data_IF_066923348945
#
_entry.id   IF_066923348945
#
_cell.length_a   1.000
_cell.length_b   1.000
_cell.length_c   1.000
_cell.angle_alpha   90.00
_cell.angle_beta   90.00
_cell.angle_gamma   90.00
#
_symmetry.space_group_name_H-M   'P 1'
#
loop_
_entity.id
_entity.type
_entity.pdbx_description
1 polymer ?
#
# COMPACT_ATOMS: atom_id res chain seq x y z
N UNK A 1 -10.29 11.52 -2.97
CA UNK A 1 -10.52 10.35 -2.35
C UNK A 1 -9.33 9.89 -2.06
N UNK A 2 -8.77 9.53 -0.92
CA UNK A 2 -7.65 8.74 -0.55
C UNK A 2 -7.41 6.82 -0.73
N UNK A 3 -6.29 6.80 -1.23
CA UNK A 3 -6.03 5.63 -1.67
C UNK A 3 -4.86 5.43 -1.44
N UNK A 4 -4.94 3.83 -0.79
CA UNK A 4 -3.30 3.41 -0.28
C UNK A 4 -2.94 2.41 -1.49
N UNK A 5 -1.27 2.56 -1.63
CA UNK A 5 -0.90 1.64 -2.67
C UNK A 5 0.28 0.71 -2.04
N UNK A 6 -0.31 -0.60 -2.25
CA UNK A 6 0.89 -1.42 -1.60
C UNK A 6 1.87 -2.08 -2.69
N UNK A 7 3.38 -2.09 -2.00
CA UNK A 7 4.41 -2.47 -2.92
C UNK A 7 4.08 -2.91 -3.68
N UNK A 8 3.50 -4.30 -4.31
CA UNK A 8 3.25 -4.97 -5.30
C UNK A 8 2.75 -4.36 -6.51
N UNK A 9 2.10 -3.17 -6.32
CA UNK A 9 1.90 -2.16 -7.16
C UNK A 9 2.43 -1.30 -7.75
N UNK A 10 3.05 -0.76 -6.38
CA UNK A 10 4.52 0.32 -6.43
C UNK A 10 5.66 -0.25 -7.31
N UNK A 11 5.90 -1.42 -7.05
CA UNK A 11 7.37 -1.86 -8.13
C UNK A 11 7.32 -1.34 -9.27
N UNK A 12 5.82 -1.28 -10.13
CA UNK A 12 5.56 -1.02 -11.33
C UNK A 12 6.30 0.29 -11.53
N UNK A 13 6.23 1.06 -11.16
CA UNK A 13 6.40 2.02 -11.22
C UNK A 13 7.79 2.72 -11.56
N UNK A 14 9.02 1.94 -11.58
CA UNK A 14 10.39 1.76 -12.51
C UNK A 14 10.42 1.03 -13.28
N UNK A 15 9.23 0.68 -14.15
CA UNK A 15 9.60 -0.25 -15.28
C UNK A 15 9.14 0.34 -15.88
N UNK A 16 9.58 0.09 -17.22
CA UNK A 16 8.96 0.93 -18.85
C UNK A 16 7.90 0.32 -19.24
N UNK A 17 7.04 0.35 -18.74
CA UNK A 17 5.47 -0.73 -19.66
C UNK A 17 4.86 0.35 -19.05
N UNK A 18 3.28 -0.04 -19.89
CA UNK A 18 1.97 0.56 -19.42
C UNK A 18 1.22 0.81 -18.41
N UNK A 19 2.32 -0.75 -17.06
CA UNK A 19 1.61 -0.14 -15.92
C UNK A 19 2.04 0.85 -14.70
N UNK A 20 3.74 1.40 -15.15
CA UNK A 20 4.48 1.89 -15.01
C UNK A 20 3.21 3.29 -15.04
N UNK A 21 3.11 3.89 -16.09
CA UNK A 21 1.82 5.17 -16.16
C UNK A 21 0.70 4.82 -15.42
N UNK A 22 -0.10 3.91 -15.39
CA UNK A 22 -0.86 3.52 -14.10
C UNK A 22 -0.76 3.43 -12.56
N UNK A 23 0.65 3.53 -12.25
CA UNK A 23 1.36 3.89 -11.14
C UNK A 23 1.31 5.33 -11.18
N UNK A 24 1.83 5.92 -12.00
CA UNK A 24 2.38 7.35 -11.86
C UNK A 24 0.85 8.15 -12.09
N UNK A 25 -0.11 7.95 -12.44
CA UNK A 25 -1.64 7.94 -12.40
C UNK A 25 -2.26 8.04 -10.76
N UNK A 26 -1.81 6.96 -10.07
CA UNK A 26 -1.96 6.63 -8.98
C UNK A 26 -1.49 7.95 -8.03
N UNK A 27 -0.21 8.21 -8.44
CA UNK A 27 0.50 8.61 -7.59
C UNK A 27 0.00 10.61 -7.50
N UNK A 28 -0.13 10.23 -8.69
CA UNK A 28 -0.96 11.70 -8.71
C UNK A 28 -2.34 12.26 -8.13
N UNK A 29 -2.78 11.54 -7.71
CA UNK A 29 -3.73 11.50 -6.34
C UNK A 29 -3.47 11.29 -5.53
N UNK A 30 -4.57 11.76 -4.38
CA UNK A 30 -4.00 11.35 -2.78
C UNK A 30 -3.45 10.17 -2.28
N UNK A 31 -2.15 10.12 -2.68
CA UNK A 31 -1.72 8.23 -2.65
C UNK A 31 -1.37 8.37 -1.13
N UNK A 32 -1.46 7.29 -0.18
CA UNK A 32 -0.92 7.07 1.06
C UNK A 32 -0.15 5.79 1.04
N UNK A 33 1.06 5.36 1.60
CA UNK A 33 1.44 4.53 1.96
C UNK A 33 2.12 4.53 3.49
N UNK A 34 3.21 3.42 3.71
CA UNK A 34 3.47 2.97 5.01
C UNK A 34 5.21 3.12 4.91
N UNK A 35 5.33 3.44 6.17
CA UNK A 35 6.85 2.68 6.25
C UNK A 35 7.16 1.49 5.76
N UNK A 36 6.73 0.95 5.99
CA UNK A 36 6.45 -0.91 5.65
C UNK A 36 6.42 -0.95 4.25
N UNK A 37 5.87 0.09 3.46
CA UNK A 37 6.13 -0.52 2.51
C UNK A 37 7.09 0.07 1.68
N UNK A 38 7.68 1.69 2.13
CA UNK A 38 8.67 1.76 1.90
C UNK A 38 9.83 1.10 1.69
N UNK A 39 9.77 0.00 2.78
CA UNK A 39 11.41 -0.86 3.13
C UNK A 39 10.87 -2.17 2.32
N UNK A 40 9.87 -2.08 2.25
CA UNK A 40 9.44 -3.02 1.20
C UNK A 40 10.14 -3.00 -0.50
N UNK A 41 9.79 -1.55 -0.64
CA UNK A 41 10.15 -1.37 -2.19
C UNK A 41 11.55 -1.33 -2.54
N UNK A 42 12.05 -0.61 -1.25
CA UNK A 42 13.76 -0.34 -1.41
C UNK A 42 13.83 -1.47 -0.82
N UNK A 43 13.84 -2.71 -0.64
CA UNK A 43 14.28 -4.11 -0.73
C UNK A 43 13.79 -4.97 -2.02
N UNK A 44 13.13 -4.86 -2.89
CA UNK A 44 12.89 -5.20 -4.16
C UNK A 44 13.77 -4.59 -5.13
N UNK A 45 14.10 -3.13 -5.32
CA UNK A 45 15.06 -2.65 -5.76
C UNK A 45 16.14 -2.83 -5.71
N UNK A 46 16.69 -3.22 -4.20
CA UNK A 46 18.26 -3.94 -4.48
C UNK A 46 18.03 -5.29 -4.26
N UNK A 47 17.33 -5.90 -4.39
CA UNK A 47 17.21 -7.39 -4.38
C UNK A 47 17.33 -8.02 -5.55
N UNK A 48 16.05 -8.00 -6.21
CA UNK A 48 15.67 -8.34 -7.58
C UNK A 48 15.90 -7.07 -9.19
N UNK A 49 15.60 -6.22 -8.51
CA UNK A 49 16.25 -5.15 -9.85
C UNK A 49 17.87 -4.74 -9.43
N UNK A 50 18.62 -5.59 -8.56
CA UNK A 50 19.80 -4.93 -8.47
C UNK A 50 20.11 -3.30 -8.86
N UNK A 51 19.31 -2.21 -8.31
CA UNK A 51 19.59 -1.28 -8.32
C UNK A 51 20.73 -0.50 -7.41
N UNK A 52 21.30 0.15 -7.63
CA UNK A 52 22.45 1.03 -6.92
C UNK A 52 21.57 1.40 -5.86
N UNK A 53 21.86 2.16 -4.31
CA UNK A 53 21.62 2.43 -3.60
C UNK A 53 21.26 4.05 -3.66
N UNK A 54 22.36 4.84 -4.15
CA UNK A 54 22.17 6.35 -4.56
C UNK A 54 20.75 6.04 -5.51
N UNK A 55 20.40 5.15 -6.37
CA UNK A 55 19.39 5.56 -7.08
C UNK A 55 17.88 5.19 -6.32
N UNK A 56 18.14 3.91 -5.52
CA UNK A 56 16.71 3.70 -4.65
C UNK A 56 16.61 4.61 -3.60
N UNK A 57 17.84 5.44 -3.01
CA UNK A 57 17.03 6.62 -2.58
C UNK A 57 16.86 7.67 -3.42
N UNK A 58 16.98 8.04 -4.14
CA UNK A 58 15.96 8.77 -4.93
C UNK A 58 14.96 8.94 -4.83
N UNK A 59 14.70 7.55 -5.77
CA UNK A 59 13.07 7.26 -5.71
C UNK A 59 12.28 7.16 -4.41
N UNK A 60 12.80 6.78 -3.66
CA UNK A 60 12.27 6.59 -1.89
C UNK A 60 11.54 8.20 -1.64
N UNK A 61 12.76 8.78 -1.46
CA UNK A 61 12.80 10.45 -1.48
C UNK A 61 11.56 10.66 -2.02
N UNK A 62 11.29 10.63 -3.67
CA UNK A 62 10.35 11.20 -4.37
C UNK A 62 8.91 11.18 -3.66
N UNK A 63 9.25 9.57 -3.25
CA UNK A 63 7.32 8.91 -2.80
C UNK A 63 7.23 9.71 -1.48
N UNK A 64 8.45 9.69 -0.65
CA UNK A 64 7.95 10.34 0.29
C UNK A 64 7.60 11.99 0.76
N UNK A 65 8.22 12.67 -0.63
CA UNK A 65 7.97 14.25 -0.92
C UNK A 65 6.18 14.15 -1.87
N UNK A 66 5.82 13.02 -2.31
CA UNK A 66 5.00 12.74 -3.63
C UNK A 66 3.66 12.07 -2.75
N UNK A 67 3.72 11.35 -2.06
CA UNK A 67 2.76 10.52 -0.61
C UNK A 67 2.29 10.90 0.71
N UNK A 68 1.14 10.58 1.14
CA UNK A 68 1.63 11.32 2.49
C UNK A 68 1.96 9.54 3.26
N UNK A 69 2.46 9.26 4.26
CA UNK A 69 4.21 8.36 4.56
C UNK A 69 3.17 8.43 5.92
N UNK A 70 2.54 7.09 6.35
CA UNK A 70 2.37 6.34 8.00
C UNK A 70 3.11 5.61 8.53
N UNK A 71 3.25 6.43 9.75
CA UNK A 71 4.32 5.69 10.32
C UNK A 71 3.79 3.95 11.16
N UNK A 72 4.35 3.19 11.08
CA UNK A 72 4.03 2.22 11.78
C UNK A 72 3.87 2.49 13.46
N UNK A 73 2.69 1.61 13.75
CA UNK A 73 2.67 1.74 15.41
C UNK A 73 1.65 0.62 16.27
N UNK A 74 1.90 0.51 17.32
CA UNK A 74 1.20 -0.07 18.06
C UNK A 74 0.11 -0.48 18.06
N UNK A 75 -0.96 0.16 17.59
CA UNK A 75 -1.88 -0.13 17.05
C UNK A 75 -2.55 -0.56 15.76
N UNK A 76 -2.00 -0.13 14.59
CA UNK A 76 -1.78 -0.64 13.58
C UNK A 76 -1.38 -2.38 13.48
N UNK A 77 -0.71 -2.58 14.26
CA UNK A 77 -0.48 -4.18 14.54
C UNK A 77 -1.33 -4.90 15.18
N UNK A 78 -1.74 -4.29 16.17
CA UNK A 78 -3.30 -5.00 16.87
C UNK A 78 -4.61 -4.68 16.35
N UNK A 79 -4.80 -4.07 15.57
CA UNK A 79 -5.53 -3.91 14.37
C UNK A 79 -5.50 -5.18 13.19
N UNK A 80 -4.18 -5.11 12.71
CA UNK A 80 -3.57 -5.97 11.75
C UNK A 80 -3.83 -7.83 12.42
N UNK A 81 -3.92 -7.77 13.55
CA UNK A 81 -3.98 -9.00 14.17
C UNK A 81 -5.82 -9.32 14.21
N UNK A 82 -6.66 -8.56 14.05
CA UNK A 82 -8.25 -8.51 14.39
C UNK A 82 -8.27 -9.02 12.96
N UNK A 83 -7.84 -8.32 12.06
CA UNK A 83 -8.31 -7.97 10.55
C UNK A 83 -7.74 -9.78 10.18
N UNK A 84 -6.29 -10.18 10.58
CA UNK A 84 -6.05 -11.84 10.25
C UNK A 84 -7.26 -12.28 10.28
N UNK A 85 -7.64 -12.36 11.73
CA UNK A 85 -8.71 -13.54 11.79
C UNK A 85 -9.95 -13.56 11.29
N UNK A 86 -10.48 -12.25 10.99
CA UNK A 86 -11.93 -11.66 10.13
C UNK A 86 -11.60 -12.26 8.94
N UNK A 87 -10.43 -12.07 8.06
CA UNK A 87 -10.33 -11.93 6.87
C UNK A 87 -9.25 -12.56 5.62
N UNK A 88 -8.53 -13.37 6.81
CA UNK A 88 -7.82 -15.09 6.72
C UNK A 88 -6.46 -14.12 5.45
N UNK A 89 -5.68 -12.76 6.45
CA UNK A 89 -4.69 -12.82 5.74
C UNK A 89 -3.14 -13.21 6.64
N UNK A 90 -2.23 -13.19 6.00
CA UNK A 90 -0.99 -13.06 6.64
C UNK A 90 -0.89 -11.50 7.40
N UNK A 91 0.04 -12.11 8.12
CA UNK A 91 0.34 -10.58 8.87
C UNK A 91 1.21 -9.19 8.06
N UNK A 92 1.64 -9.31 7.10
CA UNK A 92 2.14 -8.63 6.12
C UNK A 92 1.39 -7.85 5.54
N UNK A 93 0.51 -8.95 5.23
CA UNK A 93 -0.87 -8.48 4.41
C UNK A 93 -2.01 -7.41 5.11
N UNK A 94 -1.72 -7.91 6.21
CA UNK A 94 -2.88 -7.47 7.41
C UNK A 94 -2.26 -6.10 8.02
N UNK A 95 -1.14 -6.27 7.93
CA UNK A 95 -1.09 -4.76 8.28
C UNK A 95 -0.69 -3.47 7.58
N UNK A 96 -0.59 -4.01 6.08
CA UNK A 96 -0.83 -2.97 4.77
C UNK A 96 -2.54 -2.85 5.30
N UNK A 97 -3.56 -3.88 5.01
CA UNK A 97 -4.76 -3.04 5.27
C UNK A 97 -5.35 -2.40 6.72
N UNK A 98 -4.70 -2.66 7.41
CA UNK A 98 -5.02 -1.97 8.76
C UNK A 98 -4.32 -0.42 8.74
N UNK A 99 -3.34 -0.47 8.15
CA UNK A 99 -2.89 1.03 7.53
C UNK A 99 -3.74 2.38 6.65
N UNK A 100 -3.79 1.25 6.02
CA UNK A 100 -5.30 2.06 5.08
C UNK A 100 -6.10 2.15 5.59
N UNK A 101 -7.17 1.16 6.33
CA UNK A 101 -8.21 1.69 6.85
C UNK A 101 -8.09 2.30 8.29
N UNK A 102 -7.05 2.59 9.04
CA UNK A 102 -7.06 3.34 9.96
C UNK A 102 -6.83 5.06 9.57
N UNK A 103 -6.01 5.09 8.82
CA UNK A 103 -5.71 6.35 7.45
C UNK A 103 -6.81 6.51 6.97
N UNK A 104 -8.12 6.60 7.23
CA UNK A 104 -9.68 6.54 6.29
C UNK A 104 -9.55 6.47 4.77
N UNK A 105 -8.11 5.69 4.16
CA UNK A 105 -8.42 5.36 2.72
C UNK A 105 -9.76 4.63 2.29
N UNK A 106 -10.35 4.99 1.07
CA UNK A 106 -11.59 4.72 0.53
C UNK A 106 -11.23 3.20 0.31
N UNK A 107 -9.48 3.07 -0.73
CA UNK A 107 -9.36 1.79 -1.53
C UNK A 107 -7.67 1.34 -1.32
N UNK A 108 -7.64 0.52 -0.90
CA UNK A 108 -6.01 -0.21 -1.57
C UNK A 108 -5.52 -0.78 -2.49
N UNK A 109 -4.80 -0.25 -3.39
CA UNK A 109 -4.75 -0.69 -4.72
C UNK A 109 -3.72 -1.94 -4.61
N UNK A 110 -3.89 -3.41 -4.65
CA UNK A 110 -3.14 -4.32 -4.20
C UNK A 110 -3.37 -5.65 -5.61
N UNK A 111 -2.14 -6.01 -6.11
CA UNK A 111 -2.32 -6.58 -7.10
C UNK A 111 -2.37 -8.64 -6.67
N UNK A 112 -1.94 -8.50 -5.67
CA UNK A 112 -1.87 -9.84 -4.83
C UNK A 112 -2.84 -10.09 -4.20
N UNK A 113 -3.50 -9.43 -3.36
CA UNK A 113 -4.86 -9.22 -2.08
C UNK A 113 -6.34 -9.39 -3.45
N UNK A 114 -7.28 -9.90 -2.41
CA UNK A 114 -8.57 -9.95 -3.16
C UNK A 114 -9.12 -9.18 -3.51
N UNK A 115 -9.06 -8.83 -5.06
CA UNK A 115 -9.68 -8.01 -5.97
C UNK A 115 -11.15 -8.22 -5.39
N UNK A 116 -12.13 -6.51 -4.76
CA UNK A 116 -12.74 -6.33 -4.51
C UNK A 116 -13.58 -6.26 -3.40
N UNK A 117 -12.67 -7.36 -2.35
CA UNK A 117 -12.64 -7.38 -0.90
C UNK A 117 -13.36 -6.32 -0.02
N UNK A 118 -14.41 -6.21 0.67
CA UNK A 118 -14.77 -4.90 1.45
C UNK A 118 -14.26 -5.40 2.92
N UNK A 119 -13.42 -4.09 3.44
CA UNK A 119 -13.18 -4.58 5.08
C UNK A 119 -13.72 -3.24 5.62
N UNK A 120 -13.51 -3.64 6.33
CA UNK A 120 -14.43 -2.85 8.19
C UNK A 120 -13.75 -3.48 9.38
N UNK A 121 -13.38 -1.87 9.71
CA UNK A 121 -12.63 -2.16 10.53
C UNK A 121 -13.79 -2.63 11.80
N UNK A 122 -13.70 -3.46 13.11
CA UNK A 122 -14.78 -3.46 14.36
C UNK A 122 -15.48 -1.69 15.15
N UNK A 123 -16.51 -2.05 14.99
CA UNK A 123 -16.60 -0.76 15.75
C UNK A 123 -17.32 0.04 15.15
N UNK A 124 -18.40 1.24 16.11
CA UNK A 124 -18.98 1.91 15.57
C UNK A 124 -18.46 3.35 14.43
N UNK A 125 -17.34 3.47 15.10
CA UNK A 125 -16.12 4.63 14.26
C UNK A 125 -15.72 4.12 13.15
N UNK A 126 -16.09 2.96 12.12
CA UNK A 126 -15.34 2.84 11.17
C UNK A 126 -16.79 2.89 10.26
N UNK A 127 -16.76 4.33 9.75
CA UNK A 127 -18.20 4.61 8.57
C UNK A 127 -17.81 4.60 7.34
N UNK A 128 -16.63 4.24 7.14
CA UNK A 128 -16.24 3.66 5.53
C UNK A 128 -15.82 2.58 5.50
N UNK A 129 -15.97 1.51 4.67
CA UNK A 129 -15.21 0.57 4.19
C UNK A 129 -14.32 0.49 3.36
N UNK A 130 -13.06 0.12 3.31
CA UNK A 130 -12.01 0.04 2.79
C UNK A 130 -12.37 -0.90 1.82
N UNK A 131 -12.26 -0.78 -0.04
CA UNK A 131 -11.89 -1.51 -0.55
C UNK A 131 -10.58 -1.76 -1.39
N UNK A 132 -10.23 -3.24 -1.72
CA UNK A 132 -9.05 -3.65 -2.42
C UNK A 132 -9.23 -4.14 -3.54
N UNK A 133 -8.57 -2.72 -5.00
CA UNK A 133 -8.81 -3.37 -5.75
C UNK A 133 -7.55 -3.60 -6.85
N UNK A 134 -7.80 -4.00 -7.22
CA UNK A 134 -6.17 -4.57 -8.41
C UNK A 134 -6.37 -3.46 -9.62
N UNK A 135 -5.31 -2.13 -9.60
CA UNK A 135 -5.24 -1.51 -10.69
C UNK A 135 -5.02 -1.73 -11.87
N UNK A 136 -4.39 -2.52 -12.51
CA UNK A 136 -3.96 -3.30 -13.23
C UNK A 136 -5.74 -3.77 -14.17
N UNK A 137 -6.27 -4.24 -13.89
CA UNK A 137 -7.70 -5.01 -14.13
C UNK A 137 -8.40 -3.79 -15.05
N UNK A 138 -9.01 -4.64 -16.00
CA UNK A 138 -10.36 -3.44 -16.69
C UNK A 138 -11.45 -3.36 -15.76
#
# INVERSE_FOLDING_TARGET
MKAFIDTNVLIYWVDDSARADVVEQLLAQEAVISVQVLNEFANVLRRKRAMALPDVEVLCTTLIDTCDVLDLSVRTHQTALTLMARYNLSVYDANIVAAAALSDCAVLYSEDMQDGLNVKLPGPASANALVIRNPFRA
#
